data_IF_186312070709
#
_entry.id   IF_186312070709
#
_cell.length_a   1.000
_cell.length_b   1.000
_cell.length_c   1.000
_cell.angle_alpha   90.00
_cell.angle_beta   90.00
_cell.angle_gamma   90.00
#
_symmetry.space_group_name_H-M   'P 1'
#
loop_
_entity.id
_entity.type
_entity.pdbx_description
1 polymer ?
#
# COMPACT_ATOMS: atom_id res chain seq x y z
N UNK A 1 41.43 20.40 68.77
CA UNK A 1 41.34 21.43 67.81
C UNK A 1 41.12 20.82 66.24
N UNK A 2 39.80 19.75 66.69
CA UNK A 2 38.61 20.65 65.50
C UNK A 2 39.19 21.17 64.22
N UNK A 3 38.64 20.44 62.91
CA UNK A 3 37.52 20.26 62.85
C UNK A 3 37.12 19.27 61.33
N UNK A 4 35.73 18.94 61.62
CA UNK A 4 35.65 18.06 60.94
C UNK A 4 34.66 18.55 59.35
N UNK A 5 34.96 17.72 58.45
CA UNK A 5 33.63 18.12 57.38
C UNK A 5 33.21 17.13 57.19
N UNK A 6 31.85 17.17 57.77
CA UNK A 6 30.35 16.34 56.75
C UNK A 6 30.41 16.90 55.43
N UNK A 7 30.33 16.24 54.65
CA UNK A 7 29.79 16.55 53.03
C UNK A 7 29.11 14.91 52.88
N UNK A 8 27.96 15.04 53.95
CA UNK A 8 26.36 14.14 53.34
C UNK A 8 25.82 15.29 51.98
N UNK A 9 25.82 15.16 51.15
CA UNK A 9 24.83 15.51 50.31
C UNK A 9 24.54 14.41 48.98
N UNK A 10 23.87 13.58 49.19
CA UNK A 10 23.01 12.95 48.36
C UNK A 10 22.25 14.04 47.31
N UNK A 11 22.93 14.16 46.55
CA UNK A 11 22.29 15.07 45.13
C UNK A 11 21.67 13.70 44.43
N UNK A 12 20.33 13.41 45.11
CA UNK A 12 19.54 13.02 44.14
C UNK A 12 18.91 13.75 43.01
N UNK A 13 19.66 13.66 41.99
CA UNK A 13 19.24 14.34 40.89
C UNK A 13 17.52 14.78 40.72
N UNK A 14 16.96 15.60 40.51
CA UNK A 14 15.82 16.13 40.43
C UNK A 14 14.82 15.34 39.39
N UNK A 15 13.85 14.60 39.74
CA UNK A 15 12.53 14.03 38.94
C UNK A 15 12.97 13.96 37.44
N UNK A 16 13.90 13.31 36.52
CA UNK A 16 13.52 12.61 35.52
C UNK A 16 12.35 12.23 34.86
N UNK A 17 11.74 13.28 34.37
CA UNK A 17 10.40 13.47 33.83
C UNK A 17 9.51 12.05 33.45
N UNK A 18 10.62 11.60 32.45
CA UNK A 18 10.55 10.30 31.99
C UNK A 18 10.79 9.05 32.27
N UNK A 19 11.42 8.86 33.79
CA UNK A 19 11.86 8.16 34.77
C UNK A 19 10.73 7.54 35.18
N UNK A 20 9.12 8.77 35.73
CA UNK A 20 8.33 8.47 36.64
C UNK A 20 7.12 8.46 35.50
N UNK A 21 7.01 8.46 34.03
CA UNK A 21 6.09 8.12 32.87
C UNK A 21 5.68 6.85 34.10
N UNK A 22 3.77 6.49 33.52
CA UNK A 22 3.88 4.81 34.03
C UNK A 22 3.90 4.21 32.91
N UNK A 23 3.96 2.93 32.89
CA UNK A 23 4.52 2.05 31.63
C UNK A 23 3.50 1.81 30.85
N UNK A 24 2.16 2.31 31.15
CA UNK A 24 1.05 2.45 29.73
C UNK A 24 1.65 3.83 28.75
N UNK A 25 1.54 4.66 29.79
CA UNK A 25 2.60 5.81 28.81
C UNK A 25 3.29 6.12 27.73
N UNK A 26 4.28 5.20 28.42
CA UNK A 26 5.68 4.85 28.30
C UNK A 26 5.83 3.78 26.52
N UNK A 27 4.30 2.93 26.99
CA UNK A 27 4.38 2.32 25.82
C UNK A 27 3.48 2.71 24.55
N UNK A 28 3.12 4.06 24.89
CA UNK A 28 2.30 4.63 23.78
C UNK A 28 3.11 5.88 23.16
N UNK A 29 4.02 6.05 24.19
CA UNK A 29 5.12 6.62 23.54
C UNK A 29 6.41 5.68 22.39
N UNK A 30 6.63 4.80 22.65
CA UNK A 30 7.28 3.69 22.28
C UNK A 30 6.04 3.34 20.78
N UNK A 31 4.86 3.13 21.13
CA UNK A 31 4.08 3.02 19.29
C UNK A 31 3.88 4.20 18.69
N UNK A 32 3.93 5.56 19.47
CA UNK A 32 4.16 6.51 18.30
C UNK A 32 5.80 7.00 17.98
N UNK A 33 6.41 6.29 18.40
CA UNK A 33 8.28 6.03 17.89
C UNK A 33 8.41 5.56 16.61
N UNK A 34 7.80 4.66 16.11
CA UNK A 34 7.47 4.16 15.05
C UNK A 34 6.55 4.24 14.09
N UNK A 35 6.64 3.96 12.63
CA UNK A 35 5.72 4.19 11.72
C UNK A 35 3.86 3.31 12.26
N UNK A 36 2.92 4.18 11.26
CA UNK A 36 1.67 3.67 11.38
C UNK A 36 1.55 2.63 11.16
N UNK A 37 0.96 1.50 11.45
CA UNK A 37 0.69 0.08 11.35
C UNK A 37 -0.40 -0.08 9.90
N UNK A 38 0.16 -0.58 8.80
CA UNK A 38 0.75 -1.61 9.02
C UNK A 38 2.27 -0.95 7.91
N UNK A 39 2.55 0.00 8.48
CA UNK A 39 4.21 0.52 7.63
C UNK A 39 4.95 -0.38 8.84
N UNK A 40 6.14 -0.59 7.56
CA UNK A 40 7.46 -0.95 9.04
C UNK A 40 8.50 -0.60 9.09
N UNK A 41 9.01 -0.22 9.66
CA UNK A 41 9.99 0.16 10.30
C UNK A 41 11.08 0.22 9.98
N UNK A 42 12.62 1.08 9.57
CA UNK A 42 13.75 -0.04 9.68
C UNK A 42 14.53 -1.25 10.80
N UNK A 43 14.40 -2.30 10.37
CA UNK A 43 15.22 -3.23 11.08
C UNK A 43 16.42 -2.75 11.74
N UNK A 44 16.80 -2.28 11.77
CA UNK A 44 18.46 -1.81 11.92
C UNK A 44 18.45 -0.28 11.83
N UNK A 45 19.11 0.03 12.75
CA UNK A 45 19.65 1.99 12.26
C UNK A 45 18.44 2.38 13.25
N UNK A 46 18.62 3.89 12.67
CA UNK A 46 18.01 5.16 13.10
C UNK A 46 16.50 4.75 12.99
N UNK A 47 15.82 5.27 14.22
CA UNK A 47 14.22 5.10 13.85
C UNK A 47 13.53 3.25 13.47
N UNK A 48 14.79 2.76 14.30
CA UNK A 48 14.05 1.09 15.05
C UNK A 48 13.89 1.13 16.08
N UNK A 49 12.27 0.23 16.14
CA UNK A 49 12.36 -0.18 17.44
C UNK A 49 13.21 -0.90 18.08
N UNK A 50 14.47 -1.56 18.07
CA UNK A 50 15.19 -1.57 18.85
C UNK A 50 16.56 -1.07 19.05
N UNK A 51 16.36 0.22 18.95
CA UNK A 51 17.10 1.39 20.02
C UNK A 51 16.52 1.44 20.67
N UNK A 52 14.85 1.29 20.97
CA UNK A 52 14.50 1.60 22.46
C UNK A 52 14.65 0.52 23.43
N UNK A 53 15.51 -0.21 23.29
CA UNK A 53 16.17 -1.62 23.93
C UNK A 53 17.28 -0.82 24.08
N UNK A 54 18.15 -0.34 23.90
CA UNK A 54 19.53 0.61 24.70
C UNK A 54 19.41 1.97 25.51
N UNK A 55 18.18 2.05 25.57
CA UNK A 55 18.23 3.56 26.45
C UNK A 55 18.25 3.34 28.03
N UNK A 56 17.47 2.44 28.71
CA UNK A 56 17.90 1.76 29.71
C UNK A 56 16.97 0.46 29.76
N UNK A 57 17.56 -0.12 31.34
CA UNK A 57 16.82 -1.38 31.47
C UNK A 57 15.35 -1.39 31.64
N UNK A 58 14.65 -0.43 32.06
CA UNK A 58 13.10 -0.16 32.22
C UNK A 58 12.82 -0.54 30.53
N UNK A 59 12.96 0.39 29.36
CA UNK A 59 13.01 0.50 28.27
C UNK A 59 12.97 -0.90 27.33
N UNK A 60 14.55 -1.32 27.88
CA UNK A 60 14.27 -2.37 27.09
C UNK A 60 13.39 -4.09 27.55
N UNK A 61 12.58 -3.92 28.71
CA UNK A 61 12.17 -4.75 29.53
C UNK A 61 10.60 -4.70 28.97
N UNK A 62 10.26 -3.29 28.83
CA UNK A 62 9.03 -2.52 28.00
C UNK A 62 9.15 -2.90 26.72
N UNK A 63 9.76 -2.81 25.71
CA UNK A 63 10.24 -3.35 24.57
C UNK A 63 9.66 -4.18 23.96
N UNK A 64 10.37 -5.65 24.80
CA UNK A 64 10.47 -6.50 25.11
C UNK A 64 8.76 -7.56 25.70
N UNK A 65 8.43 -6.56 26.12
CA UNK A 65 6.96 -6.91 26.34
C UNK A 65 5.66 -6.81 25.48
N UNK A 66 6.72 -5.73 23.89
CA UNK A 66 5.40 -5.05 23.68
C UNK A 66 5.10 -5.86 22.40
N UNK A 67 4.59 -6.84 22.01
CA UNK A 67 4.57 -7.40 20.73
C UNK A 67 3.91 -6.72 19.06
N UNK A 68 3.39 -5.48 19.51
CA UNK A 68 3.07 -4.51 18.35
C UNK A 68 4.20 -3.74 18.12
N UNK A 69 5.07 -3.70 19.02
CA UNK A 69 6.58 -3.22 17.89
C UNK A 69 7.63 -3.89 17.17
N UNK A 70 7.12 -5.27 16.86
CA UNK A 70 7.64 -5.99 16.23
C UNK A 70 6.81 -6.96 15.12
N UNK A 71 5.50 -6.55 14.94
CA UNK A 71 4.76 -7.02 14.11
C UNK A 71 5.07 -6.57 12.59
N UNK A 72 5.48 -5.42 12.41
CA UNK A 72 5.55 -5.04 10.42
C UNK A 72 7.07 -5.31 10.88
N UNK A 73 7.07 -6.07 9.57
CA UNK A 73 8.92 -6.52 9.05
C UNK A 73 8.89 -6.26 7.58
N UNK A 74 9.96 -5.67 7.32
CA UNK A 74 10.65 -5.58 5.80
C UNK A 74 12.24 -5.81 5.72
N UNK A 75 12.28 -6.48 5.13
CA UNK A 75 13.54 -6.97 4.34
C UNK A 75 14.01 -5.98 2.87
N UNK A 76 14.75 -5.10 3.16
CA UNK A 76 14.74 -4.53 1.77
C UNK A 76 16.50 -4.40 1.22
N UNK A 77 16.93 -4.37 0.14
CA UNK A 77 18.32 -4.35 -0.34
C UNK A 77 18.85 -3.16 -0.08
N UNK A 78 18.94 -1.90 0.82
CA UNK A 78 19.37 -0.74 1.27
C UNK A 78 21.19 -0.94 1.47
N UNK A 79 21.61 -1.57 0.34
CA UNK A 79 23.03 -1.12 -0.06
C UNK A 79 24.42 -1.71 1.36
N UNK A 80 23.92 -2.54 1.64
CA UNK A 80 25.35 -3.32 2.41
C UNK A 80 25.24 -4.74 3.15
N UNK A 81 24.04 -4.79 3.72
CA UNK A 81 23.15 -5.45 4.96
C UNK A 81 22.55 -6.25 5.13
N UNK A 82 22.10 -7.12 3.53
CA UNK A 82 20.90 -7.64 3.88
C UNK A 82 20.86 -9.06 4.13
N UNK A 83 21.59 -9.54 3.95
CA UNK A 83 21.93 -11.06 4.89
C UNK A 83 21.69 -10.77 6.10
N UNK A 84 22.16 -9.92 6.77
CA UNK A 84 22.24 -9.96 8.24
C UNK A 84 20.70 -9.20 8.92
N UNK A 85 19.88 -8.86 7.66
CA UNK A 85 18.30 -8.36 7.90
C UNK A 85 17.72 -9.87 8.51
N UNK A 86 17.87 -10.75 7.83
CA UNK A 86 16.70 -12.41 7.80
C UNK A 86 16.74 -12.51 9.60
N UNK A 87 18.51 -12.86 10.07
CA UNK A 87 18.28 -12.99 11.73
C UNK A 87 17.70 -12.10 12.51
N UNK A 88 17.52 -10.74 12.24
CA UNK A 88 17.10 -9.70 13.21
C UNK A 88 15.33 -9.88 13.00
N UNK A 89 15.19 -9.86 11.68
CA UNK A 89 13.55 -9.97 10.95
C UNK A 89 12.99 -11.46 11.66
N UNK A 90 13.76 -12.41 11.76
CA UNK A 90 13.39 -13.78 12.70
C UNK A 90 13.25 -13.06 14.19
N UNK A 91 13.95 -12.51 14.80
CA UNK A 91 13.83 -12.05 16.10
C UNK A 91 12.62 -11.22 16.21
N UNK A 92 12.65 -10.29 15.37
CA UNK A 92 11.28 -9.56 15.47
C UNK A 92 9.99 -10.84 15.17
N UNK A 93 9.90 -11.59 14.73
CA UNK A 93 8.70 -12.23 14.13
C UNK A 93 8.21 -13.37 15.53
N UNK A 94 9.36 -13.53 16.33
CA UNK A 94 9.74 -14.30 17.76
C UNK A 94 8.88 -13.40 18.58
N UNK A 95 9.46 -12.11 18.58
CA UNK A 95 8.11 -10.87 19.60
C UNK A 95 7.29 -10.57 19.56
N UNK A 96 6.79 -10.57 18.07
CA UNK A 96 5.57 -10.38 18.00
C UNK A 96 4.31 -11.48 18.37
N UNK A 97 5.38 -12.30 18.72
CA UNK A 97 3.92 -13.69 19.64
C UNK A 97 2.76 -14.22 18.09
N UNK A 98 1.95 -13.80 19.02
CA UNK A 98 0.67 -14.15 18.21
C UNK A 98 -0.07 -13.02 17.33
N UNK A 99 0.59 -11.61 16.89
CA UNK A 99 -0.02 -10.76 16.40
C UNK A 99 0.21 -11.22 15.01
N UNK A 100 -0.91 -10.44 14.32
CA UNK A 100 -1.08 -10.73 12.67
C UNK A 100 0.71 -9.83 12.23
N UNK A 101 0.93 -10.26 11.02
CA UNK A 101 1.91 -9.63 10.52
C UNK A 101 1.49 -9.01 9.19
N UNK A 102 2.49 -7.80 9.18
CA UNK A 102 2.89 -6.79 7.96
C UNK A 102 4.25 -7.33 7.34
N UNK A 103 4.08 -7.78 6.14
CA UNK A 103 5.51 -8.15 5.78
C UNK A 103 5.77 -7.74 4.44
N UNK A 104 6.92 -7.32 4.18
CA UNK A 104 7.16 -6.24 2.90
C UNK A 104 8.62 -6.85 2.32
N UNK A 105 8.81 -7.62 1.77
CA UNK A 105 9.88 -8.05 0.50
C UNK A 105 10.41 -7.48 -0.52
N UNK A 106 11.29 -6.41 -0.98
CA UNK A 106 11.57 -5.05 -1.55
C UNK A 106 12.88 -5.81 -2.32
N UNK A 107 13.13 -4.88 -3.16
CA UNK A 107 14.12 -4.73 -3.87
C UNK A 107 15.87 -6.02 -3.86
N UNK A 108 15.13 -7.30 -3.16
CA UNK A 108 16.25 -8.13 -2.85
C UNK A 108 16.44 -8.98 -4.57
N UNK A 109 17.53 -9.01 -3.87
CA UNK A 109 18.15 -10.77 -5.14
C UNK A 109 17.03 -11.87 -5.34
N UNK A 110 17.17 -12.79 -6.35
CA UNK A 110 16.91 -14.17 -6.32
C UNK A 110 17.04 -14.66 -4.71
N UNK A 111 18.03 -14.92 -4.51
CA UNK A 111 18.35 -15.65 -3.77
C UNK A 111 18.37 -15.60 -2.43
N UNK A 112 18.24 -14.04 -1.78
CA UNK A 112 17.71 -13.95 -0.63
C UNK A 112 16.31 -13.53 -0.60
N UNK A 113 15.67 -13.21 -1.86
CA UNK A 113 14.29 -13.08 -1.93
C UNK A 113 13.60 -14.44 -1.29
N UNK A 114 14.27 -15.40 -2.31
CA UNK A 114 13.78 -17.32 -1.68
C UNK A 114 14.26 -17.76 0.10
N UNK A 115 15.08 -17.15 0.22
CA UNK A 115 15.47 -17.50 1.48
C UNK A 115 14.91 -16.54 2.64
N UNK A 116 14.29 -15.46 2.22
CA UNK A 116 13.26 -14.20 3.31
C UNK A 116 12.03 -15.07 3.08
N UNK A 117 11.58 -15.57 1.75
CA UNK A 117 10.10 -16.44 1.63
C UNK A 117 10.34 -17.50 2.06
N UNK A 118 10.86 -18.31 2.15
CA UNK A 118 11.06 -19.99 3.20
C UNK A 118 11.12 -19.47 4.46
N UNK A 119 11.80 -18.61 4.81
CA UNK A 119 12.06 -18.43 6.70
C UNK A 119 10.70 -17.92 6.55
N UNK A 120 9.93 -16.85 6.48
CA UNK A 120 8.55 -16.38 6.38
C UNK A 120 7.03 -17.33 6.12
N UNK A 121 7.08 -18.03 5.18
CA UNK A 121 6.31 -18.81 4.85
C UNK A 121 5.86 -19.96 5.75
N UNK A 122 6.32 -20.32 7.02
CA UNK A 122 6.18 -21.17 7.66
C UNK A 122 4.79 -20.33 9.03
N UNK A 123 4.93 -19.33 8.26
CA UNK A 123 4.15 -18.39 9.66
C UNK A 123 2.57 -17.61 9.03
N UNK A 124 2.53 -17.61 7.35
CA UNK A 124 1.57 -17.15 6.36
C UNK A 124 0.28 -17.16 6.80
N UNK A 125 -0.36 -18.33 8.04
CA UNK A 125 -1.53 -17.65 9.09
C UNK A 125 -2.05 -16.62 9.67
N UNK A 126 -0.61 -15.60 9.48
CA UNK A 126 -0.44 -14.61 10.36
C UNK A 126 -0.34 -13.47 9.88
N UNK A 127 -0.19 -13.78 8.21
CA UNK A 127 0.07 -12.55 7.56
C UNK A 127 -1.37 -11.98 7.12
N UNK A 128 -1.09 -10.48 7.43
CA UNK A 128 -2.71 -9.39 7.08
C UNK A 128 -2.23 -8.70 6.74
N UNK A 129 -0.41 -8.72 6.41
CA UNK A 129 -0.14 -7.02 4.61
C UNK A 129 0.79 -7.90 4.85
N UNK A 130 0.85 -8.33 3.13
CA UNK A 130 1.96 -8.68 2.14
C UNK A 130 2.57 -8.29 1.09
N UNK A 131 3.21 -7.55 1.04
CA UNK A 131 4.46 -7.12 0.01
C UNK A 131 5.61 -7.67 -0.26
N UNK A 132 5.12 -7.81 -1.47
CA UNK A 132 6.48 -8.83 -2.79
C UNK A 132 6.47 -7.91 -4.02
N UNK A 133 7.77 -7.13 -3.61
CA UNK A 133 8.23 -6.47 -4.94
C UNK A 133 9.57 -6.89 -5.40
N UNK A 134 9.76 -7.48 -6.93
CA UNK A 134 10.71 -8.43 -6.96
C UNK A 134 10.88 -7.83 -8.40
N UNK A 135 12.53 -7.32 -8.69
CA UNK A 135 12.69 -6.89 -10.33
C UNK A 135 13.22 -7.94 -10.71
N UNK A 136 13.45 -9.23 -10.40
CA UNK A 136 13.86 -10.64 -11.47
C UNK A 136 12.73 -11.55 -12.02
N UNK A 137 12.53 -12.69 -12.48
CA UNK A 137 11.93 -13.33 -12.65
C UNK A 137 11.21 -14.41 -11.77
N UNK A 138 10.16 -13.97 -11.48
CA UNK A 138 9.28 -14.73 -10.54
C UNK A 138 8.90 -16.59 -11.18
N UNK A 139 9.44 -17.24 -10.13
CA UNK A 139 9.27 -18.63 -11.05
C UNK A 139 8.41 -19.53 -10.37
N UNK A 140 7.70 -18.83 -9.45
CA UNK A 140 6.67 -18.84 -8.48
C UNK A 140 6.82 -19.47 -7.11
N UNK A 141 5.95 -19.30 -5.99
CA UNK A 141 6.01 -19.72 -5.11
C UNK A 141 5.19 -20.84 -4.48
N UNK A 142 5.70 -21.83 -4.00
CA UNK A 142 4.83 -23.07 -3.42
C UNK A 142 4.16 -22.56 -2.36
N UNK A 143 3.98 -21.53 -1.93
CA UNK A 143 2.95 -20.57 -0.79
C UNK A 143 1.93 -20.31 -1.77
N UNK A 144 2.05 -19.83 -3.00
CA UNK A 144 0.70 -19.46 -3.63
C UNK A 144 0.08 -20.65 -3.87
N UNK A 145 -1.57 -20.40 -2.97
CA UNK A 145 -2.33 -21.46 -3.07
C UNK A 145 -2.68 -22.43 -1.63
N UNK A 146 -2.01 -22.05 -0.85
CA UNK A 146 -2.29 -22.74 0.32
C UNK A 146 -3.20 -21.60 1.88
N UNK A 147 -3.95 -21.76 2.75
CA UNK A 147 -4.42 -20.68 3.10
C UNK A 147 -4.07 -19.38 3.84
N UNK A 148 -4.51 -18.61 3.88
CA UNK A 148 -4.19 -17.02 4.45
C UNK A 148 -5.07 -16.47 5.37
N UNK A 149 -5.74 -17.08 6.11
CA UNK A 149 -7.01 -16.53 6.89
C UNK A 149 -7.26 -14.70 7.03
N UNK A 150 -6.19 -14.23 7.65
CA UNK A 150 -5.82 -13.30 7.90
C UNK A 150 -5.61 -12.03 7.06
N UNK A 151 -5.31 -12.76 5.61
CA UNK A 151 -4.49 -11.64 4.80
C UNK A 151 -5.61 -11.02 4.44
N UNK A 152 -5.89 -9.26 4.52
CA UNK A 152 -6.23 -8.60 4.14
C UNK A 152 -5.61 -7.54 2.93
N UNK A 153 -4.38 -7.26 2.90
CA UNK A 153 -3.72 -6.69 1.60
C UNK A 153 -2.52 -7.23 1.20
N UNK A 154 -2.77 -7.48 -0.21
CA UNK A 154 -1.56 -8.17 -1.11
C UNK A 154 -0.86 -7.33 -2.27
N UNK A 155 0.00 -6.84 -1.79
CA UNK A 155 0.87 -6.09 -2.81
C UNK A 155 2.06 -7.10 -3.78
N UNK A 156 1.98 -7.47 -4.72
CA UNK A 156 2.66 -8.02 -5.91
C UNK A 156 3.33 -6.86 -6.82
N UNK A 157 4.42 -6.62 -6.91
CA UNK A 157 5.24 -5.95 -8.31
C UNK A 157 6.26 -7.15 -8.85
N UNK A 158 6.22 -7.80 -9.95
CA UNK A 158 7.17 -8.17 -10.60
C UNK A 158 7.31 -7.90 -11.94
N UNK A 159 9.02 -7.90 -11.67
CA UNK A 159 9.85 -7.49 -13.39
C UNK A 159 8.79 -8.33 -14.70
N UNK A 160 8.96 -9.23 -14.40
CA UNK A 160 8.20 -10.98 -15.47
C UNK A 160 7.44 -11.88 -14.69
N UNK A 161 5.81 -11.48 -14.62
CA UNK A 161 5.10 -12.11 -14.43
C UNK A 161 5.05 -14.01 -14.75
N UNK A 162 4.83 -15.11 -14.16
CA UNK A 162 4.81 -16.42 -14.29
C UNK A 162 3.95 -16.75 -15.79
N UNK A 163 4.49 -17.79 -16.37
CA UNK A 163 3.75 -17.68 -17.76
C UNK A 163 2.71 -18.51 -17.48
N UNK A 164 2.41 -19.42 -15.91
CA UNK A 164 1.26 -20.02 -15.12
C UNK A 164 0.40 -18.85 -14.34
N UNK A 165 -0.50 -19.37 -14.50
CA UNK A 165 -1.87 -18.51 -14.14
C UNK A 165 -1.59 -18.66 -12.49
N UNK A 166 -1.89 -17.23 -11.34
CA UNK A 166 -1.62 -17.14 -10.36
C UNK A 166 -2.72 -17.95 -9.83
N UNK A 167 -2.44 -18.75 -8.75
CA UNK A 167 -3.98 -19.32 -7.84
C UNK A 167 -3.29 -18.93 -6.57
N UNK A 168 -4.25 -17.63 -6.20
CA UNK A 168 -3.91 -16.97 -5.09
C UNK A 168 -4.38 -18.09 -3.75
N UNK A 169 -3.80 -17.71 -2.45
CA UNK A 169 -4.62 -18.20 -1.42
C UNK A 169 -5.94 -18.04 -1.03
N UNK A 170 -6.73 -19.27 -0.21
CA UNK A 170 -8.17 -18.91 0.30
C UNK A 170 -7.85 -17.44 1.59
N UNK A 171 -8.14 -17.06 1.25
CA UNK A 171 -8.02 -15.94 2.06
C UNK A 171 -9.15 -14.60 2.30
N UNK A 172 -9.92 -15.51 3.18
CA UNK A 172 -11.42 -14.64 3.29
C UNK A 172 -11.85 -13.11 3.71
N UNK A 173 -10.59 -12.28 4.11
CA UNK A 173 -10.54 -11.19 4.20
C UNK A 173 -10.09 -10.16 3.41
N UNK A 174 -9.35 -10.38 2.18
CA UNK A 174 -8.55 -9.76 1.44
C UNK A 174 -9.63 -8.89 0.84
N UNK A 175 -9.14 -7.79 0.65
CA UNK A 175 -9.90 -6.85 0.07
C UNK A 175 -9.60 -5.85 -0.25
N UNK A 176 -7.90 -5.61 -0.21
CA UNK A 176 -6.82 -4.67 -1.12
C UNK A 176 -6.25 -5.20 -1.73
N UNK A 177 -5.89 -5.35 -2.80
CA UNK A 177 -4.94 -5.46 -3.89
C UNK A 177 -4.34 -4.17 -4.44
N UNK A 178 -2.98 -4.72 -4.77
CA UNK A 178 -1.73 -3.70 -5.34
C UNK A 178 -1.14 -4.18 -6.58
N UNK A 179 -1.26 -4.28 -7.79
CA UNK A 179 -0.33 -4.65 -8.15
C UNK A 179 0.26 -3.61 -9.30
N UNK A 180 1.81 -4.13 -9.79
CA UNK A 180 2.48 -3.61 -10.27
C UNK A 180 3.05 -4.35 -11.58
N UNK A 181 3.05 -3.98 -12.68
CA UNK A 181 3.19 -4.08 -14.12
C UNK A 181 2.19 -5.56 -14.61
N UNK A 182 1.35 -5.49 -13.91
CA UNK A 182 0.72 -6.66 -13.89
C UNK A 182 0.10 -7.12 -15.37
N UNK A 183 -0.70 -8.27 -16.16
CA UNK A 183 -1.58 -8.43 -17.19
C UNK A 183 -2.14 -9.44 -16.77
N UNK A 184 -3.72 -8.68 -17.61
CA UNK A 184 -5.04 -9.48 -16.78
C UNK A 184 -5.26 -10.83 -17.39
N UNK A 185 -4.46 -11.88 -17.78
CA UNK A 185 -4.69 -13.11 -18.62
C UNK A 185 -3.82 -13.63 -17.35
N UNK A 186 -3.14 -13.09 -16.16
CA UNK A 186 -2.34 -14.03 -15.02
C UNK A 186 -3.18 -14.34 -13.66
N UNK A 187 -4.36 -13.40 -13.34
CA UNK A 187 -5.58 -12.74 -12.45
C UNK A 187 -6.67 -13.66 -12.44
N UNK A 188 -7.16 -14.21 -13.35
CA UNK A 188 -8.41 -14.54 -13.47
C UNK A 188 -8.83 -15.45 -12.48
N UNK A 189 -8.40 -15.66 -11.34
CA UNK A 189 -8.71 -16.60 -9.91
C UNK A 189 -8.92 -16.09 -8.61
N UNK A 190 -8.58 -15.00 -8.81
CA UNK A 190 -8.46 -13.98 -7.33
C UNK A 190 -10.15 -13.72 -7.17
N UNK A 191 -10.47 -13.80 -5.62
CA UNK A 191 -11.66 -13.45 -4.55
C UNK A 191 -12.29 -12.41 -5.35
N UNK A 192 -12.57 -11.93 -6.12
CA UNK A 192 -12.67 -10.62 -7.16
C UNK A 192 -13.83 -9.72 -6.28
N UNK A 193 -14.80 -10.43 -5.67
CA UNK A 193 -15.95 -10.08 -5.29
C UNK A 193 -15.92 -9.71 -4.02
N UNK A 194 -14.90 -9.52 -2.79
CA UNK A 194 -14.82 -9.11 -1.77
C UNK A 194 -13.81 -7.74 -2.32
N UNK A 195 -13.12 -7.50 -3.29
CA UNK A 195 -11.98 -6.43 -3.51
C UNK A 195 -12.90 -5.14 -3.58
N UNK A 196 -12.23 -4.06 -1.99
CA UNK A 196 -12.78 -3.08 -2.03
C UNK A 196 -11.70 -2.17 -2.34
N UNK A 197 -10.49 -2.02 -2.02
CA UNK A 197 -9.72 -1.26 -2.69
C UNK A 197 -8.62 -2.05 -4.16
N UNK A 198 -8.24 -0.63 -5.15
CA UNK A 198 -7.61 -1.62 -5.93
C UNK A 198 -6.82 -0.43 -6.26
N UNK A 199 -5.24 -0.56 -6.18
CA UNK A 199 -4.48 0.11 -7.17
C UNK A 199 -3.41 -1.04 -8.23
N UNK A 200 -3.84 -0.37 -9.12
CA UNK A 200 -2.81 -0.57 -10.67
C UNK A 200 -2.10 -0.20 -11.26
N UNK A 201 -0.55 -0.30 -10.47
CA UNK A 201 0.67 0.60 -11.10
C UNK A 201 1.33 0.11 -12.19
N UNK A 202 1.50 0.89 -13.56
CA UNK A 202 1.88 0.02 -14.88
C UNK A 202 0.97 -0.19 -15.56
N UNK A 203 0.20 -0.44 -15.23
CA UNK A 203 -1.20 -1.39 -16.04
C UNK A 203 -1.66 -1.02 -17.22
N UNK A 204 -1.85 -1.79 -17.90
CA UNK A 204 -2.68 -1.80 -19.41
C UNK A 204 -3.97 -0.74 -19.18
N UNK A 205 -4.60 -0.14 -19.92
CA UNK A 205 -5.86 0.60 -19.96
C UNK A 205 -7.07 -0.48 -19.98
N UNK A 206 -7.09 -1.28 -21.09
CA UNK A 206 -7.56 -2.50 -21.21
C UNK A 206 -7.73 -3.68 -20.37
N UNK A 207 -6.75 -3.98 -19.55
CA UNK A 207 -6.40 -4.95 -18.91
C UNK A 207 -7.02 -4.00 -17.29
N UNK A 208 -7.06 -3.08 -16.85
CA UNK A 208 -7.52 -2.38 -15.97
C UNK A 208 -9.33 -2.90 -15.77
N UNK A 209 -9.82 -2.23 -17.39
CA UNK A 209 -11.14 -2.57 -17.50
C UNK A 209 -11.87 -3.82 -17.71
N UNK A 210 -10.64 -4.65 -18.02
CA UNK A 210 -11.49 -6.29 -17.86
C UNK A 210 -11.15 -6.46 -16.03
N UNK A 211 -10.22 -5.77 -15.40
CA UNK A 211 -10.37 -6.17 -13.63
C UNK A 211 -11.47 -5.61 -12.64
N UNK A 212 -11.83 -4.31 -13.69
CA UNK A 212 -12.73 -3.75 -13.02
C UNK A 212 -14.13 -4.09 -13.27
N UNK A 213 -14.17 -4.75 -14.40
CA UNK A 213 -15.64 -5.48 -14.46
C UNK A 213 -15.54 -6.91 -13.68
N UNK A 214 -14.59 -7.58 -13.06
CA UNK A 214 -15.04 -8.23 -11.78
C UNK A 214 -15.16 -8.11 -10.45
N UNK A 215 -14.78 -6.73 -10.25
CA UNK A 215 -14.85 -5.95 -8.91
C UNK A 215 -16.28 -5.44 -8.76
N UNK A 216 -17.38 -6.19 -8.48
CA UNK A 216 -18.76 -5.48 -8.16
C UNK A 216 -18.83 -4.62 -6.60
N UNK A 217 -17.83 -4.69 -5.53
CA UNK A 217 -17.90 -3.97 -4.98
C UNK A 217 -16.69 -2.86 -4.38
N UNK A 218 -16.35 -3.05 -6.08
CA UNK A 218 -14.72 -1.83 -5.51
C UNK A 218 -15.22 -0.73 -4.83
N UNK A 219 -14.92 0.07 -4.06
CA UNK A 219 -15.48 1.65 -3.51
C UNK A 219 -13.68 2.70 -3.80
N UNK A 220 -13.15 2.26 -4.07
CA UNK A 220 -11.79 2.18 -4.29
C UNK A 220 -10.90 2.06 -5.42
N UNK A 221 -10.20 2.92 -6.72
CA UNK A 221 -9.55 2.35 -7.56
C UNK A 221 -8.78 3.31 -7.74
N UNK A 222 -7.12 3.26 -7.58
CA UNK A 222 -5.89 4.18 -8.20
C UNK A 222 -5.26 3.29 -9.50
N UNK A 223 -5.11 3.91 -10.82
CA UNK A 223 -4.35 3.64 -11.85
C UNK A 223 -3.23 4.50 -12.34
N UNK A 224 -2.46 3.97 -12.51
CA UNK A 224 -1.21 4.80 -13.05
C UNK A 224 -0.91 4.58 -14.32
N UNK A 225 -0.69 5.22 -15.16
CA UNK A 225 -0.36 5.29 -16.98
C UNK A 225 0.81 4.35 -16.79
N UNK A 226 0.63 3.38 -18.16
CA UNK A 226 1.61 2.59 -18.51
C UNK A 226 2.07 3.52 -19.83
N UNK A 227 3.88 3.36 -19.58
CA UNK A 227 4.41 4.05 -20.40
C UNK A 227 4.39 3.58 -21.79
N UNK A 228 4.15 2.16 -22.10
CA UNK A 228 3.93 1.62 -23.72
C UNK A 228 2.88 2.04 -23.87
N UNK A 229 3.11 2.77 -25.55
CA UNK A 229 1.21 2.25 -26.32
C UNK A 229 0.65 1.14 -26.05
N UNK A 230 -0.86 1.54 -25.66
CA UNK A 230 -1.75 0.62 -25.42
C UNK A 230 -2.37 0.13 -26.72
N UNK A 231 -2.18 -1.07 -26.98
CA UNK A 231 -3.02 -1.97 -27.73
C UNK A 231 -4.27 -0.84 -28.03
N UNK A 232 -5.04 -1.08 -29.14
CA UNK A 232 -6.43 -0.93 -29.10
C UNK A 232 -7.54 -1.58 -28.50
N UNK A 233 -8.34 -0.70 -28.12
CA UNK A 233 -9.22 -1.51 -26.83
C UNK A 233 -9.88 -2.12 -28.02
N UNK A 234 -10.07 -3.71 -27.50
CA UNK A 234 -11.48 -4.81 -27.87
C UNK A 234 -12.80 -3.88 -28.30
N UNK A 235 -13.08 -4.82 -29.60
CA UNK A 235 -14.35 -3.81 -30.16
C UNK A 235 -15.80 -4.13 -29.27
N UNK A 236 -15.30 -4.37 -28.42
CA UNK A 236 -16.34 -5.32 -27.42
C UNK A 236 -15.84 -5.02 -25.65
N UNK A 237 -16.20 -3.84 -25.14
CA UNK A 237 -15.71 -4.12 -23.89
C UNK A 237 -17.34 -4.16 -23.23
N UNK A 238 -17.07 -4.93 -22.28
CA UNK A 238 -18.46 -4.79 -21.36
C UNK A 238 -19.05 -2.93 -20.59
N UNK A 239 -20.48 -2.79 -21.02
CA UNK A 239 -20.41 -1.37 -19.93
C UNK A 239 -20.54 -1.80 -18.69
N UNK A 240 -19.46 -1.75 -17.71
CA UNK A 240 -19.01 -2.00 -16.88
C UNK A 240 -19.93 -0.88 -15.36
N UNK A 241 -20.85 -1.32 -14.80
CA UNK A 241 -21.55 -0.52 -13.67
C UNK A 241 -20.73 -0.81 -12.20
N UNK A 242 -20.33 0.04 -11.50
CA UNK A 242 -19.72 -0.27 -10.50
C UNK A 242 -20.30 0.76 -9.83
N UNK A 243 -21.57 -0.13 -8.53
CA UNK A 243 -22.32 0.72 -7.68
C UNK A 243 -21.74 1.45 -6.77
N UNK A 244 -20.72 1.11 -5.97
CA UNK A 244 -20.00 1.29 -4.90
C UNK A 244 -18.79 2.12 -4.63
N UNK A 245 -18.60 2.75 -5.97
CA UNK A 245 -17.10 3.13 -6.04
C UNK A 245 -17.16 4.22 -5.87
N UNK A 246 -16.78 4.88 -5.23
CA UNK A 246 -16.91 6.47 -4.75
C UNK A 246 -15.35 7.54 -4.53
N UNK A 247 -14.47 6.77 -4.81
CA UNK A 247 -13.34 7.31 -5.31
C UNK A 247 -12.51 6.65 -6.83
N UNK A 248 -12.37 7.56 -7.92
CA UNK A 248 -11.95 6.96 -8.94
C UNK A 248 -10.73 7.71 -9.09
N UNK A 249 -9.40 7.70 -9.47
CA UNK A 249 -7.90 7.88 -9.83
C UNK A 249 -7.04 7.50 -11.06
N UNK A 250 -7.78 7.78 -12.15
CA UNK A 250 -6.86 7.33 -13.32
C UNK A 250 -5.77 8.12 -14.06
N UNK A 251 -4.78 7.68 -14.57
CA UNK A 251 -4.09 8.15 -15.47
C UNK A 251 -4.61 7.69 -16.72
N UNK A 252 -5.40 8.05 -17.84
CA UNK A 252 -5.66 7.90 -18.97
C UNK A 252 -4.88 7.69 -20.22
N UNK A 253 -4.93 6.63 -20.96
CA UNK A 253 -3.95 6.60 -22.24
C UNK A 253 -4.93 7.07 -23.20
N UNK A 254 -6.48 6.60 -23.28
CA UNK A 254 -7.17 7.05 -24.32
C UNK A 254 -8.70 7.89 -23.94
N UNK A 255 -8.91 8.60 -24.74
CA UNK A 255 -10.49 9.18 -24.24
C UNK A 255 -11.82 8.46 -24.07
N UNK A 256 -11.88 7.23 -24.68
CA UNK A 256 -12.35 6.39 -24.65
C UNK A 256 -12.39 5.31 -23.11
N UNK A 257 -11.52 5.65 -22.26
CA UNK A 257 -11.65 5.46 -21.10
C UNK A 257 -12.66 4.90 -20.56
N UNK A 258 -13.16 6.12 -19.81
CA UNK A 258 -14.84 6.66 -19.32
C UNK A 258 -15.79 6.36 -19.79
N UNK A 259 -15.90 6.41 -21.15
CA UNK A 259 -17.34 5.47 -22.07
C UNK A 259 -17.94 3.85 -21.32
N UNK A 260 -16.47 3.30 -20.88
CA UNK A 260 -16.69 2.09 -20.80
C UNK A 260 -17.27 1.76 -19.13
N UNK A 261 -17.51 2.57 -18.10
CA UNK A 261 -18.08 2.76 -16.94
C UNK A 261 -19.47 3.67 -16.75
N UNK A 262 -20.28 3.25 -15.76
CA UNK A 262 -20.96 4.00 -15.35
C UNK A 262 -20.54 4.03 -13.77
N UNK A 263 -20.46 4.74 -12.81
CA UNK A 263 -20.62 4.63 -11.49
C UNK A 263 -21.30 5.88 -10.37
N UNK A 264 -22.47 5.02 -10.19
CA UNK A 264 -23.56 6.10 -9.62
C UNK A 264 -22.90 6.90 -7.83
N UNK A 265 -22.24 5.87 -7.37
CA UNK A 265 -21.53 6.53 -6.27
C UNK A 265 -20.32 7.56 -5.85
N UNK A 266 -19.95 8.01 -7.22
CA UNK A 266 -18.70 8.18 -7.48
C UNK A 266 -18.62 9.59 -7.13
N UNK A 267 -18.01 9.83 -5.93
CA UNK A 267 -17.70 11.49 -5.46
C UNK A 267 -16.25 12.49 -5.60
N UNK A 268 -15.30 11.21 -5.89
CA UNK A 268 -14.03 12.06 -5.93
C UNK A 268 -13.60 11.32 -7.48
N UNK A 269 -13.32 12.47 -8.29
CA UNK A 269 -12.43 11.40 -9.57
C UNK A 269 -11.05 13.00 -9.71
N UNK A 270 -10.05 12.00 -10.17
CA UNK A 270 -8.95 12.39 -10.32
C UNK A 270 -8.28 11.71 -11.58
N UNK A 271 -8.17 12.46 -12.38
CA UNK A 271 -8.26 12.13 -13.94
C UNK A 271 -6.42 12.76 -14.65
N UNK A 272 -5.59 11.90 -15.23
CA UNK A 272 -4.76 12.78 -16.14
C UNK A 272 -4.70 11.68 -17.03
N UNK A 273 -4.22 12.56 -18.56
CA UNK A 273 -4.01 12.19 -19.74
C UNK A 273 -2.54 12.11 -20.16
N UNK A 274 -2.12 10.88 -20.00
CA UNK A 274 -0.16 10.88 -20.05
C UNK A 274 0.10 11.24 -21.27
N UNK A 275 -0.59 10.37 -23.13
CA UNK A 275 -0.11 10.45 -23.94
C UNK A 275 -0.88 11.37 -24.55
N UNK A 276 0.69 12.44 -25.05
CA UNK A 276 0.43 13.37 -26.58
C UNK A 276 0.12 14.42 -25.46
N UNK A 277 0.35 15.31 -24.02
CA UNK A 277 -0.15 16.38 -23.36
C UNK A 277 -1.01 17.02 -23.73
N UNK A 278 -2.17 16.09 -24.49
CA UNK A 278 -3.80 16.44 -24.79
C UNK A 278 -4.84 16.88 -23.22
N UNK A 279 -5.48 17.97 -23.52
CA UNK A 279 -6.24 18.53 -23.34
C UNK A 279 -7.36 17.24 -22.65
N UNK A 280 -7.55 17.53 -21.70
CA UNK A 280 -9.40 16.41 -21.40
C UNK A 280 -9.80 16.43 -22.36
N UNK A 281 -10.93 15.28 -23.25
CA UNK A 281 -11.79 15.48 -23.69
C UNK A 281 -13.37 15.87 -22.90
N UNK A 282 -13.60 16.96 -22.81
CA UNK A 282 -14.91 17.18 -21.90
C UNK A 282 -16.14 16.74 -22.47
N UNK A 283 -16.48 16.77 -23.46
CA UNK A 283 -17.38 15.94 -24.06
C UNK A 283 -17.57 14.20 -23.25
N UNK A 284 -16.85 13.87 -23.02
CA UNK A 284 -16.56 12.56 -22.38
C UNK A 284 -16.70 12.46 -20.87
N UNK A 285 -16.16 13.67 -20.24
CA UNK A 285 -16.69 13.73 -18.74
C UNK A 285 -17.69 14.29 -18.83
N UNK A 286 -18.57 15.33 -19.55
CA UNK A 286 -19.81 15.52 -19.75
C UNK A 286 -20.80 13.68 -19.97
N UNK A 287 -20.20 13.32 -20.95
CA UNK A 287 -21.10 12.03 -21.13
C UNK A 287 -21.23 10.96 -19.93
N UNK A 288 -19.58 10.88 -19.43
CA UNK A 288 -19.58 9.84 -18.24
C UNK A 288 -20.54 10.80 -17.13
N UNK A 289 -20.19 11.60 -16.29
CA UNK A 289 -21.27 11.96 -15.39
C UNK A 289 -22.57 12.06 -16.02
N UNK A 290 -23.27 12.45 -16.86
CA UNK A 290 -24.45 12.66 -17.20
C UNK A 290 -24.94 10.70 -17.33
N UNK A 291 -24.50 9.75 -17.71
CA UNK A 291 -24.21 8.35 -17.79
C UNK A 291 -24.10 7.75 -16.10
N UNK A 292 -23.06 8.34 -15.16
CA UNK A 292 -23.07 7.62 -14.36
C UNK A 292 -24.06 7.95 -13.06
N UNK A 293 -24.61 9.00 -13.94
CA UNK A 293 -26.14 9.95 -12.74
C UNK A 293 -25.26 9.86 -11.32
N UNK A 294 -23.81 10.31 -11.10
CA UNK A 294 -23.03 10.77 -10.05
C UNK A 294 -22.99 12.24 -9.25
N UNK A 295 -22.94 12.34 -8.40
CA UNK A 295 -22.62 13.59 -7.66
C UNK A 295 -21.22 13.85 -7.28
N UNK A 296 -20.72 14.26 -8.01
CA UNK A 296 -19.27 14.52 -7.64
C UNK A 296 -19.07 15.69 -6.72
N UNK A 297 -18.33 14.90 -5.29
CA UNK A 297 -18.37 16.31 -4.56
C UNK A 297 -16.64 17.07 -4.83
N UNK A 298 -15.72 15.99 -5.70
CA UNK A 298 -14.37 16.65 -6.09
C UNK A 298 -13.97 16.08 -7.32
N UNK A 299 -13.43 17.00 -8.25
CA UNK A 299 -12.34 16.81 -9.62
C UNK A 299 -11.38 17.42 -9.52
N UNK A 300 -10.44 16.39 -9.37
CA UNK A 300 -9.01 16.33 -9.81
C UNK A 300 -8.45 16.73 -11.15
N UNK A 301 -8.04 17.18 -11.94
CA UNK A 301 -7.28 17.52 -13.59
C UNK A 301 -6.36 17.68 -13.46
N UNK A 302 -5.66 17.22 -14.20
CA UNK A 302 -3.65 17.51 -15.37
C UNK A 302 -4.20 17.51 -16.38
N UNK A 303 -4.15 19.16 -16.61
CA UNK A 303 -4.68 19.60 -18.19
C UNK A 303 -3.28 20.75 -18.51
N UNK A 304 -2.76 19.88 -19.70
CA UNK A 304 -2.06 21.19 -20.57
C UNK A 304 -2.45 22.56 -20.50
N UNK A 305 -3.65 22.69 -21.16
CA UNK A 305 -4.47 23.65 -22.05
C UNK A 305 -5.11 24.33 -21.35
N UNK A 306 -5.76 23.84 -20.13
CA UNK A 306 -7.12 24.40 -19.18
C UNK A 306 -6.48 24.82 -17.62
N UNK A 307 -7.20 25.84 -17.09
CA UNK A 307 -7.18 26.24 -15.96
C UNK A 307 -8.31 25.51 -14.80
N UNK A 308 -8.04 25.58 -13.64
CA UNK A 308 -9.38 25.31 -12.84
C UNK A 308 -10.63 26.33 -12.84
N UNK A 309 -10.59 27.49 -13.72
CA UNK A 309 -11.64 28.31 -14.23
C UNK A 309 -12.45 27.79 -15.03
N UNK A 310 -11.43 27.34 -16.08
CA UNK A 310 -12.36 26.76 -17.58
C UNK A 310 -13.48 25.48 -16.91
N UNK A 311 -12.82 24.46 -16.43
CA UNK A 311 -13.27 23.24 -15.43
C UNK A 311 -14.68 23.84 -14.87
N UNK A 312 -14.33 25.11 -13.95
CA UNK A 312 -15.52 25.73 -13.27
C UNK A 312 -16.74 26.24 -13.98
N UNK A 313 -16.05 27.05 -15.20
CA UNK A 313 -17.24 27.32 -15.91
C UNK A 313 -18.53 26.01 -16.69
N UNK A 314 -17.38 24.90 -16.67
CA UNK A 314 -17.77 23.21 -17.66
C UNK A 314 -18.81 22.76 -16.97
N UNK A 315 -18.47 22.92 -15.55
CA UNK A 315 -18.90 21.75 -13.99
C UNK A 315 -19.56 22.65 -12.61
N UNK A 316 -20.06 23.85 -13.41
CA UNK A 316 -20.32 24.73 -12.03
C UNK A 316 -21.35 23.75 -11.03
N UNK A 317 -21.56 22.59 -10.56
CA UNK A 317 -22.51 21.71 -9.70
C UNK A 317 -21.01 20.88 -9.38
N UNK A 318 -19.86 21.36 -9.26
CA UNK A 318 -19.11 20.21 -8.48
C UNK A 318 -18.38 21.28 -7.54
N UNK A 319 -18.30 21.32 -6.06
CA UNK A 319 -17.69 21.97 -4.94
C UNK A 319 -16.21 22.43 -5.01
N UNK A 320 -15.44 21.10 -5.31
CA UNK A 320 -13.69 20.95 -5.19
C UNK A 320 -13.90 20.69 -6.75
N UNK A 321 -13.22 21.76 -7.08
CA UNK A 321 -12.62 21.40 -8.90
C UNK A 321 -10.68 21.96 -8.85
N UNK A 322 -10.02 20.86 -8.55
CA UNK A 322 -8.63 21.28 -8.95
C UNK A 322 -7.95 20.66 -10.11
N UNK A 323 -7.41 22.09 -10.74
CA UNK A 323 -6.82 22.13 -12.40
C UNK A 323 -4.88 21.97 -11.96
N UNK A 324 -4.08 21.10 -12.53
CA UNK A 324 -2.82 21.20 -12.37
C UNK A 324 -2.44 21.31 -13.76
N UNK A 325 -1.57 22.18 -13.97
CA UNK A 325 -0.86 22.28 -15.41
C UNK A 325 0.34 21.14 -15.53
N UNK A 326 -0.15 20.27 -16.42
CA UNK A 326 1.39 19.81 -16.49
C UNK A 326 2.60 19.78 -17.30
N UNK A 327 3.71 20.28 -16.45
CA UNK A 327 4.89 21.06 -16.37
C UNK A 327 5.81 20.09 -17.64
#
# INVERSE_FOLDING_TARGET
MENGRNLDSSETHPDDPISNLPNEILSEVFLQFIPTYPECPPLLGPLSPTCLMLVCRRWLELSLALPMLWRAIEIADEALFCEEQIPVAMLWLERSKVYPLSLSLAKLDQFLSDKALATFTPHRARWEHLSLVYDWDWQGSGFLGREMPLLQSLRLGLRRWPDKVIKLPLAPLLHTLVFHRVSFSKLAKLPWNQITFFILDEVRESDCVQLLALTPNLVRCRRSSWNRPSAIFPDKLPSVVLVRLTDLDVACESNAFLDLFATPALRCLRLAYVQNRRSIPLHSLHSFISRSGCILEELHVVDPDRTEQDFRVEFPSIPTIVCKSAA
#
